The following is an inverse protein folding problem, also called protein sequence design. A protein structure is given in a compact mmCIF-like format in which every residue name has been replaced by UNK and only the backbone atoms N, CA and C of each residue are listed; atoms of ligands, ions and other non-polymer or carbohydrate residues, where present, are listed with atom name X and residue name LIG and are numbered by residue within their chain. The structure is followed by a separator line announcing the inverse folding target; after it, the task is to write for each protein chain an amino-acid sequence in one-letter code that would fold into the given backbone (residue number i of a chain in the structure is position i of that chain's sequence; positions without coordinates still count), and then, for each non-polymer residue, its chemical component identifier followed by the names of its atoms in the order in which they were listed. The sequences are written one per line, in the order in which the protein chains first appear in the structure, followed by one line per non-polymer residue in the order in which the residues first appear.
data_IF_065208462993
#
_entry.id   IF_065208462993
#
_cell.length_a   1.000
_cell.length_b   1.000
_cell.length_c   1.000
_cell.angle_alpha   90.00
_cell.angle_beta   90.00
_cell.angle_gamma   90.00
#
_symmetry.space_group_name_H-M   'P 1'
#
loop_
_entity.id
_entity.type
_entity.pdbx_description
1 polymer ?
#
# COMPACT_ATOMS: atom_id res chain seq x y z
N UNK A 1 22.12 6.11 -17.06
CA UNK A 1 20.74 5.12 -16.57
C UNK A 1 20.31 5.20 -14.84
N UNK A 2 18.75 5.21 -14.57
CA UNK A 2 18.00 5.32 -13.72
C UNK A 2 17.47 3.86 -13.35
N UNK A 3 17.57 3.64 -12.09
CA UNK A 3 16.48 2.76 -12.12
C UNK A 3 15.90 2.57 -10.66
N UNK A 4 14.53 2.59 -10.79
CA UNK A 4 13.74 2.77 -9.77
C UNK A 4 13.11 1.35 -9.67
N UNK A 5 13.03 0.50 -8.19
CA UNK A 5 12.26 0.04 -7.85
C UNK A 5 11.64 -0.48 -6.70
N UNK A 6 10.89 1.21 -6.22
CA UNK A 6 10.32 1.26 -5.43
C UNK A 6 8.40 0.79 -5.13
N UNK A 7 8.00 0.97 -6.69
CA UNK A 7 6.72 0.06 -6.51
C UNK A 7 6.39 -1.05 -6.82
N UNK A 8 7.62 -1.79 -7.28
CA UNK A 8 8.24 -3.14 -8.22
C UNK A 8 9.27 -3.71 -6.93
N UNK A 9 9.11 -4.83 -6.21
CA UNK A 9 10.06 -5.46 -5.38
C UNK A 9 10.67 -6.31 -6.52
N UNK A 10 10.33 -6.71 -7.73
CA UNK A 10 10.67 -7.49 -8.05
C UNK A 10 10.21 -7.64 -9.71
N UNK A 11 11.09 -6.36 -10.48
CA UNK A 11 10.74 -6.19 -11.90
C UNK A 11 11.93 -7.22 -12.51
N UNK A 12 11.32 -7.61 -13.89
CA UNK A 12 11.74 -8.69 -14.37
C UNK A 12 11.85 -9.90 -13.91
N UNK A 13 11.13 -10.19 -12.79
CA UNK A 13 11.52 -11.61 -12.14
C UNK A 13 13.21 -11.32 -10.76
N UNK A 14 13.27 -9.96 -10.89
CA UNK A 14 14.88 -9.89 -10.33
C UNK A 14 16.12 -10.16 -11.24
N UNK A 15 15.70 -9.55 -12.73
CA UNK A 15 16.77 -9.81 -13.85
C UNK A 15 17.19 -8.09 -13.85
N UNK A 16 17.67 -7.41 -13.30
CA UNK A 16 17.55 -6.29 -13.29
C UNK A 16 18.86 -5.28 -13.96
N UNK A 17 19.27 -4.72 -14.03
CA UNK A 17 20.52 -3.91 -14.96
C UNK A 17 21.52 -3.66 -13.53
N UNK A 18 22.56 -4.25 -14.20
CA UNK A 18 24.14 -3.81 -13.41
C UNK A 18 24.66 -2.59 -13.69
N UNK A 19 25.45 -2.45 -12.48
CA UNK A 19 26.47 -0.51 -12.68
C UNK A 19 25.20 0.22 -13.27
N UNK A 20 24.27 0.99 -13.12
CA UNK A 20 23.10 1.90 -12.60
C UNK A 20 23.95 2.63 -12.54
N UNK A 21 23.55 4.45 -12.89
CA UNK A 21 24.10 5.34 -12.57
C UNK A 21 23.63 5.81 -11.02
N UNK A 22 21.92 5.53 -11.19
CA UNK A 22 21.81 5.72 -9.91
C UNK A 22 20.49 4.63 -9.55
N UNK A 23 20.00 3.98 -8.48
CA UNK A 23 19.50 3.55 -8.01
C UNK A 23 18.46 3.31 -7.14
N UNK A 24 17.67 3.68 -6.90
CA UNK A 24 16.23 4.41 -5.82
C UNK A 24 15.29 3.24 -5.80
N UNK A 25 15.05 2.82 -4.57
CA UNK A 25 14.13 2.08 -3.94
C UNK A 25 13.27 2.36 -2.51
N UNK A 26 12.61 1.60 -2.40
CA UNK A 26 11.33 1.54 -1.29
C UNK A 26 12.98 1.11 0.42
N UNK A 27 12.53 1.73 1.03
CA UNK A 27 13.70 1.31 2.26
C UNK A 27 12.47 1.04 4.01
N UNK A 28 11.62 1.76 3.82
CA UNK A 28 10.70 1.28 4.90
C UNK A 28 9.13 0.62 4.43
N UNK A 29 9.45 -0.66 4.95
CA UNK A 29 8.15 -1.60 4.76
C UNK A 29 6.74 -1.44 5.55
N UNK A 30 6.53 -1.95 5.10
CA UNK A 30 4.87 -1.86 6.27
C UNK A 30 3.97 -0.36 6.11
N UNK A 31 4.23 -0.15 4.85
CA UNK A 31 3.01 0.88 4.29
C UNK A 31 1.62 0.42 4.00
N UNK A 32 1.45 -0.83 3.96
CA UNK A 32 -0.44 -1.39 3.99
C UNK A 32 -0.69 -1.51 5.01
N UNK A 33 0.19 -1.08 6.29
CA UNK A 33 -0.74 -1.17 8.05
C UNK A 33 -0.47 -2.76 8.36
N UNK A 34 -0.21 -4.18 7.13
CA UNK A 34 -0.36 -5.37 7.51
C UNK A 34 0.59 -5.32 8.31
N UNK A 35 0.36 -6.61 10.00
CA UNK A 35 -1.40 -6.55 10.00
C UNK A 35 -1.29 -5.77 11.08
N UNK A 36 -1.26 -4.48 11.63
CA UNK A 36 -2.04 -3.92 12.56
C UNK A 36 -3.50 -3.75 12.55
N UNK A 37 -3.53 -3.77 11.47
CA UNK A 37 -5.37 -3.90 10.85
C UNK A 37 -6.24 -5.36 11.26
N UNK A 38 -5.40 -6.31 11.87
CA UNK A 38 -6.24 -7.27 12.14
C UNK A 38 -6.47 -7.61 13.36
N UNK A 39 -7.43 -7.70 14.11
CA UNK A 39 -7.30 -8.66 15.60
C UNK A 39 -7.83 -9.84 15.04
N UNK A 40 -7.63 -10.76 16.88
CA UNK A 40 -8.09 -12.15 17.22
C UNK A 40 -7.73 -13.03 16.41
N UNK A 41 -7.56 -14.32 16.76
CA UNK A 41 -7.29 -15.74 16.30
C UNK A 41 -5.17 -15.57 15.98
N UNK A 42 -4.28 -15.63 15.23
CA UNK A 42 -2.88 -15.60 15.19
C UNK A 42 -2.77 -14.34 15.34
N UNK A 43 -3.65 -13.15 15.44
CA UNK A 43 -2.85 -11.51 15.31
C UNK A 43 -3.00 -11.30 16.69
N UNK A 44 -2.14 -11.93 17.30
CA UNK A 44 -2.09 -10.88 18.72
C UNK A 44 -0.92 -9.94 18.81
N UNK A 45 -0.70 -9.06 19.54
CA UNK A 45 -0.10 -7.99 19.82
C UNK A 45 1.28 -8.15 19.89
N UNK A 46 1.82 -9.92 20.39
CA UNK A 46 2.87 -10.50 20.72
C UNK A 46 4.24 -10.96 19.14
N UNK A 47 2.37 -11.77 18.33
CA UNK A 47 2.67 -12.00 17.15
C UNK A 47 3.23 -10.64 16.02
N UNK A 48 2.29 -9.92 15.82
CA UNK A 48 2.51 -8.64 15.31
C UNK A 48 3.85 -8.23 15.50
N UNK A 49 4.43 -8.02 16.65
CA UNK A 49 5.91 -7.22 17.07
C UNK A 49 6.61 -8.39 16.58
N UNK A 50 6.58 -8.88 16.83
CA UNK A 50 7.93 -10.51 16.06
C UNK A 50 7.39 -10.36 14.71
N UNK A 51 6.65 -10.31 13.84
CA UNK A 51 6.32 -10.23 12.62
C UNK A 51 7.01 -8.83 12.31
N UNK A 52 6.97 -7.82 12.43
CA UNK A 52 7.32 -6.44 11.90
C UNK A 52 8.94 -6.43 12.30
N UNK A 53 9.20 -6.93 13.53
CA UNK A 53 10.65 -7.38 13.47
C UNK A 53 11.31 -8.32 12.44
N UNK A 54 10.83 -9.35 11.97
CA UNK A 54 11.44 -10.06 11.56
C UNK A 54 11.20 -9.82 9.55
N UNK A 55 10.30 -9.01 9.14
CA UNK A 55 9.68 -8.22 7.94
C UNK A 55 10.78 -7.28 7.71
N UNK A 56 10.83 -6.07 8.45
CA UNK A 56 12.11 -5.04 8.44
C UNK A 56 13.32 -5.92 8.33
N UNK A 57 13.49 -6.71 9.25
CA UNK A 57 15.02 -7.29 9.13
C UNK A 57 15.40 -8.13 7.58
N UNK A 58 14.33 -8.89 6.98
CA UNK A 58 14.58 -9.62 5.81
C UNK A 58 14.32 -8.65 4.74
N UNK A 59 13.83 -7.13 5.00
CA UNK A 59 13.77 -6.05 4.07
C UNK A 59 15.27 -5.58 3.86
N UNK A 60 15.25 -5.11 5.27
CA UNK A 60 16.82 -4.80 5.32
C UNK A 60 17.95 -5.45 4.87
N UNK A 61 18.10 -6.58 4.64
CA UNK A 61 19.21 -7.81 4.09
C UNK A 61 18.92 -7.54 2.48
N UNK A 62 17.66 -7.70 2.46
CA UNK A 62 17.19 -7.98 0.56
C UNK A 62 17.56 -6.72 -0.03
N UNK A 63 17.43 -5.54 0.29
CA UNK A 63 17.99 -4.08 -0.13
C UNK A 63 19.23 -3.86 -0.25
N UNK A 64 20.02 -4.65 0.82
CA UNK A 64 21.64 -4.18 0.87
C UNK A 64 22.21 -5.56 0.12
N UNK A 65 21.20 -6.36 -0.13
CA UNK A 65 22.34 -7.57 -1.30
C UNK A 65 21.44 -7.37 -2.14
N UNK A 66 20.76 -6.20 -2.57
CA UNK A 66 20.50 -6.05 -3.97
C UNK A 66 21.10 -5.26 -4.82
N UNK A 67 21.66 -4.08 -3.96
CA UNK A 67 22.36 -2.73 -4.15
C UNK A 67 23.37 -3.83 -4.33
N UNK A 68 24.10 -4.06 -3.24
CA UNK A 68 25.24 -5.27 -3.64
C UNK A 68 25.74 -5.57 -5.20
N UNK A 69 24.62 -6.64 -5.46
CA UNK A 69 24.66 -6.79 -6.37
C UNK A 69 24.24 -6.51 -7.63
N UNK A 70 24.31 -5.39 -7.69
CA UNK A 70 23.58 -4.33 -8.83
C UNK A 70 24.76 -3.57 -8.82
N UNK A 71 25.66 -3.43 -7.98
CA UNK A 71 26.66 -2.04 -8.30
C UNK A 71 26.63 -0.51 -8.64
N UNK A 72 24.97 -0.37 -7.94
CA UNK A 72 25.32 0.88 -8.40
C UNK A 72 26.09 2.35 -8.39
N UNK A 73 26.24 3.29 -9.03
CA UNK A 73 26.99 4.57 -8.61
C UNK A 73 26.38 4.86 -7.43
N UNK A 74 25.65 5.13 -7.57
CA UNK A 74 24.66 6.06 -6.61
C UNK A 74 23.66 5.15 -5.77
N UNK A 75 23.01 5.17 -4.52
CA UNK A 75 21.95 4.55 -3.76
C UNK A 75 21.62 5.24 -3.19
N UNK A 76 19.96 5.84 -3.36
CA UNK A 76 19.13 6.90 -2.88
C UNK A 76 17.89 5.78 -2.42
N UNK A 77 17.82 5.54 -0.92
CA UNK A 77 16.75 5.11 -0.19
C UNK A 77 15.63 6.08 -0.38
N UNK A 78 14.70 6.44 -1.44
CA UNK A 78 13.78 7.25 -2.27
C UNK A 78 12.61 7.09 -0.86
N UNK A 79 11.79 5.54 -0.87
CA UNK A 79 10.32 5.77 -0.61
C UNK A 79 10.50 5.03 0.81
N UNK A 80 9.89 5.62 1.62
CA UNK A 80 9.52 5.52 2.92
C UNK A 80 9.44 6.41 4.12
N UNK A 81 9.44 7.75 3.48
CA UNK A 81 9.31 9.21 4.94
C UNK A 81 7.59 9.16 5.38
N UNK A 82 6.85 8.53 4.85
CA UNK A 82 5.14 8.74 5.09
C UNK A 82 5.01 8.21 6.70
N UNK A 83 4.42 9.23 7.19
CA UNK A 83 3.71 8.82 8.70
C UNK A 83 2.56 8.96 8.73
N UNK A 84 2.06 7.86 9.47
CA UNK A 84 0.53 7.77 9.75
C UNK A 84 0.49 9.41 11.02
N UNK A 85 -0.14 10.56 10.24
CA UNK A 85 -0.66 11.36 10.75
C UNK A 85 -1.66 11.71 11.28
N UNK A 86 -2.95 10.59 11.16
CA UNK A 86 -3.93 10.72 11.13
C UNK A 86 -4.15 10.52 12.79
N UNK A 87 -5.33 10.95 13.56
CA UNK A 87 -5.28 10.39 15.17
C UNK A 87 -5.74 9.03 15.16
N UNK A 88 -6.99 8.96 14.24
CA UNK A 88 -7.01 7.49 14.05
C UNK A 88 -6.43 6.47 13.58
N UNK A 89 -5.22 6.65 13.19
CA UNK A 89 -3.93 5.97 12.69
C UNK A 89 -3.05 5.50 13.83
N UNK A 90 -3.41 6.47 15.30
CA UNK A 90 -1.96 6.17 16.01
C UNK A 90 -1.38 4.70 16.74
N UNK A 91 -2.13 3.86 16.46
CA UNK A 91 -2.41 2.38 16.86
C UNK A 91 -1.17 1.90 15.84
N UNK A 92 -1.50 2.13 14.53
CA UNK A 92 -0.71 2.02 13.62
C UNK A 92 0.93 2.25 13.24
N UNK A 93 0.62 3.90 13.67
CA UNK A 93 1.80 4.89 14.11
C UNK A 93 2.46 4.12 15.19
N UNK A 94 2.42 3.86 16.31
CA UNK A 94 3.31 3.22 17.13
C UNK A 94 3.52 1.84 17.45
N UNK A 95 2.65 1.24 16.70
CA UNK A 95 3.62 -0.47 16.68
C UNK A 95 3.88 -0.53 15.18
N UNK A 96 3.53 0.11 13.54
CA UNK A 96 4.09 -0.40 13.17
C UNK A 96 5.65 0.11 12.78
N UNK A 97 6.67 -0.42 13.48
CA UNK A 97 8.08 0.52 13.39
C UNK A 97 8.95 0.10 11.89
N UNK A 98 9.29 1.52 11.31
CA UNK A 98 9.26 1.22 9.72
C UNK A 98 10.99 1.23 9.78
N UNK A 99 11.93 0.57 9.04
CA UNK A 99 13.37 0.66 8.79
C UNK A 99 13.92 2.07 8.84
N UNK A 100 14.87 1.99 8.83
CA UNK A 100 15.52 3.84 8.59
C UNK A 100 16.17 3.77 7.74
N UNK A 101 16.32 5.26 6.69
CA UNK A 101 17.18 5.14 5.47
C UNK A 101 18.89 5.30 6.42
N UNK A 102 18.55 5.80 7.10
CA UNK A 102 20.61 5.62 7.58
C UNK A 102 20.89 4.48 8.31
N UNK A 103 19.83 3.40 8.91
CA UNK A 103 20.47 2.29 9.10
C UNK A 103 21.18 1.60 7.77
N UNK A 104 20.03 1.43 6.33
CA UNK A 104 20.44 1.04 5.35
C UNK A 104 21.50 1.44 4.84
N UNK A 105 22.17 2.76 4.91
CA UNK A 105 22.67 3.64 4.05
C UNK A 105 24.04 2.87 5.11
N UNK A 106 24.19 2.90 5.96
CA UNK A 106 25.53 2.07 7.08
C UNK A 106 25.58 0.06 6.93
N UNK A 107 24.61 0.10 6.34
CA UNK A 107 24.46 -1.42 5.84
C UNK A 107 25.31 -1.35 4.22
N UNK A 108 24.98 -0.71 3.83
CA UNK A 108 25.54 -0.74 2.35
C UNK A 108 27.19 -0.50 2.15
N UNK A 109 27.22 0.76 2.74
CA UNK A 109 28.76 1.03 3.11
C UNK A 109 29.52 -0.31 3.51
N UNK A 110 29.00 -0.79 4.51
CA UNK A 110 29.67 -2.00 5.43
C UNK A 110 29.85 -2.62 4.23
N UNK A 111 28.95 -3.56 3.32
CA UNK A 111 29.00 -4.33 2.69
C UNK A 111 29.10 -4.23 0.97
N UNK A 112 29.42 -2.95 0.38
CA UNK A 112 29.68 -2.73 -0.74
C UNK A 112 30.86 -0.89 -0.90
N UNK A 113 31.89 -0.80 -0.17
CA UNK A 113 32.16 0.53 0.44
C UNK A 113 32.44 1.68 -0.85
N UNK A 114 32.50 0.64 -2.14
CA UNK A 114 32.60 1.62 -3.18
C UNK A 114 31.18 2.17 -3.81
N UNK A 115 29.80 1.97 -3.03
CA UNK A 115 28.46 2.55 -3.71
C UNK A 115 28.46 4.18 -2.85
N UNK A 116 28.17 4.75 -3.31
CA UNK A 116 27.74 6.33 -2.86
C UNK A 116 26.64 6.14 -2.15
N UNK A 117 26.26 6.36 -1.56
CA UNK A 117 24.72 6.62 -0.26
C UNK A 117 24.25 7.94 -0.36
N UNK A 118 23.37 8.71 -1.01
CA UNK A 118 22.40 9.78 -0.79
C UNK A 118 20.94 9.87 -0.63
N UNK A 119 20.76 10.10 0.84
CA UNK A 119 19.41 10.18 1.57
C UNK A 119 18.94 11.70 0.96
N UNK A 120 17.83 11.58 0.64
CA UNK A 120 16.81 12.78 -0.49
C UNK A 120 16.22 13.67 1.17
N UNK A 121 16.46 14.89 1.29
CA UNK A 121 15.97 15.52 2.55
C UNK A 121 15.23 16.65 1.37
N UNK A 122 13.99 16.92 2.46
CA UNK A 122 13.33 18.55 2.16
C UNK A 122 14.33 19.87 1.42
N UNK A 123 14.21 20.20 0.09
CA UNK A 123 15.45 20.74 -0.39
C UNK A 123 16.78 20.73 -0.81
N UNK A 124 17.02 19.50 -0.30
CA UNK A 124 18.20 18.93 -1.14
C UNK A 124 18.72 18.51 -2.79
N UNK A 125 19.25 18.72 -3.21
CA UNK A 125 19.48 18.59 -4.66
C UNK A 125 20.79 17.41 -4.59
N UNK A 126 20.65 16.79 -5.88
CA UNK A 126 21.62 15.79 -6.20
C UNK A 126 21.83 16.31 -7.58
N UNK A 127 22.93 16.67 -7.89
CA UNK A 127 23.72 17.21 -9.36
C UNK A 127 23.81 15.52 -9.90
N UNK A 128 23.50 15.19 -10.33
CA UNK A 128 23.79 13.57 -10.54
C UNK A 128 25.27 13.39 -11.19
N UNK A 129 24.78 14.73 -12.82
CA UNK A 129 25.76 14.49 -13.56
C UNK A 129 27.30 15.09 -13.25
N UNK A 130 27.53 15.81 -12.21
CA UNK A 130 28.49 16.33 -11.25
C UNK A 130 29.04 14.53 -10.62
N UNK A 131 28.35 14.45 -9.65
CA UNK A 131 28.44 13.09 -9.27
C UNK A 131 29.08 12.42 -9.67
N UNK A 132 28.59 11.56 -11.12
CA UNK A 132 28.91 10.62 -11.89
C UNK A 132 30.23 11.29 -12.50
N UNK A 133 30.74 12.41 -12.94
CA UNK A 133 32.26 12.61 -13.28
C UNK A 133 33.47 12.81 -11.91
N UNK A 134 32.79 13.18 -10.79
CA UNK A 134 33.83 13.26 -9.64
C UNK A 134 32.75 12.83 -8.81
N UNK A 135 32.70 11.49 -8.20
CA UNK A 135 32.00 11.63 -6.68
C UNK A 135 32.68 12.32 -5.18
N UNK A 136 32.38 13.25 -5.31
CA UNK A 136 32.57 14.93 -4.30
C UNK A 136 31.37 15.09 -3.83
N UNK A 137 31.50 16.01 -2.50
CA UNK A 137 30.49 16.70 -1.78
C UNK A 137 29.78 17.63 -2.42
N UNK A 138 30.51 18.55 -3.51
CA UNK A 138 29.90 19.70 -4.46
C UNK A 138 29.21 18.86 -5.23
N UNK A 139 28.10 17.68 -5.71
CA UNK A 139 27.18 17.52 -6.50
C UNK A 139 26.01 17.50 -5.17
N UNK A 140 26.46 18.08 -3.85
CA UNK A 140 25.22 17.76 -3.46
C UNK A 140 25.41 18.60 -2.76
N UNK A 141 24.16 19.67 -3.26
CA UNK A 141 23.42 20.74 -2.53
C UNK A 141 22.57 20.48 -0.79
N UNK A 142 23.07 20.46 0.30
CA UNK A 142 22.14 20.30 1.72
C UNK A 142 21.38 21.06 1.52
N UNK A 143 19.85 21.18 2.09
CA UNK A 143 19.19 22.24 2.91
C UNK A 143 19.73 22.78 4.03
N UNK A 144 19.38 23.90 3.96
CA UNK A 144 19.89 24.92 5.22
C UNK A 144 20.09 24.17 6.52
N UNK A 145 20.70 24.21 7.31
CA UNK A 145 20.77 23.78 9.12
C UNK A 145 19.62 23.53 9.66
N UNK A 146 19.27 22.54 10.37
CA UNK A 146 17.58 22.88 11.00
C UNK A 146 16.54 22.82 10.02
N UNK A 147 16.59 22.44 8.87
CA UNK A 147 15.06 22.27 7.83
C UNK A 147 14.30 21.20 8.52
N UNK A 148 13.28 21.59 8.61
CA UNK A 148 12.35 20.66 9.27
C UNK A 148 11.98 19.70 8.23
N UNK A 149 12.26 18.08 8.51
CA UNK A 149 12.08 16.96 7.99
C UNK A 149 10.68 16.72 7.64
N UNK A 150 10.15 17.01 8.63
CA UNK A 150 8.11 16.34 8.71
C UNK A 150 7.73 17.59 8.88
N UNK A 151 6.41 17.78 8.20
CA UNK A 151 5.94 18.35 8.59
C UNK A 151 4.99 18.68 10.25
N UNK A 152 4.92 19.92 10.68
CA UNK A 152 4.70 20.11 11.98
C UNK A 152 3.07 19.73 12.32
N UNK A 153 2.07 20.01 11.23
CA UNK A 153 0.53 19.79 11.11
C UNK A 153 0.21 19.31 10.23
N UNK A 154 -0.82 18.78 9.75
CA UNK A 154 -1.70 18.24 8.66
C UNK A 154 -3.74 18.72 8.84
N UNK A 155 -3.46 19.58 7.72
CA UNK A 155 -5.00 19.92 7.22
C UNK A 155 -5.88 18.86 6.90
N UNK A 156 -6.27 18.13 7.90
CA UNK A 156 -7.45 16.99 7.51
C UNK A 156 -8.60 17.49 6.95
N UNK A 157 -9.15 18.57 7.50
CA UNK A 157 -10.34 18.99 7.03
C UNK A 157 -10.70 19.17 5.59
N UNK A 158 -9.23 19.61 4.88
CA UNK A 158 -9.42 19.63 3.13
C UNK A 158 -9.91 18.19 2.66
N UNK A 159 -9.42 17.25 2.91
CA UNK A 159 -9.76 15.90 2.83
C UNK A 159 -11.05 15.26 3.33
N UNK A 160 -11.05 15.64 4.66
CA UNK A 160 -12.60 15.37 5.14
C UNK A 160 -14.22 15.90 4.85
N UNK A 161 -13.71 17.09 4.70
CA UNK A 161 -14.67 17.78 4.14
C UNK A 161 -15.35 17.32 2.48
N UNK A 162 -14.29 16.70 1.78
CA UNK A 162 -14.83 16.11 0.23
C UNK A 162 -15.02 15.11 0.31
N UNK A 163 -14.65 13.93 1.21
CA UNK A 163 -15.37 12.73 1.59
C UNK A 163 -16.52 12.97 2.56
N UNK A 164 -17.19 13.73 3.07
CA UNK A 164 -18.43 13.92 3.87
C UNK A 164 -19.40 14.42 2.72
N UNK A 165 -18.78 15.52 1.85
CA UNK A 165 -20.00 16.03 0.73
C UNK A 165 -20.19 14.49 0.21
N UNK A 166 -19.19 14.10 -0.64
CA UNK A 166 -19.35 12.77 -1.28
C UNK A 166 -20.13 11.74 -0.63
N UNK A 167 -20.72 11.80 0.82
CA UNK A 167 -21.67 11.27 1.16
C UNK A 167 -23.15 11.15 0.58
N UNK A 168 -23.26 12.39 0.63
CA UNK A 168 -24.88 12.55 0.25
C UNK A 168 -24.74 12.69 -1.16
N UNK A 169 -23.97 12.61 -2.24
CA UNK A 169 -24.29 12.25 -3.42
C UNK A 169 -24.90 11.06 -3.78
N UNK A 170 -26.09 11.70 -5.17
CA UNK A 170 -26.73 11.35 -5.87
C UNK A 170 -26.44 9.55 -5.70
N UNK A 171 -25.35 9.00 -6.34
CA UNK A 171 -24.76 7.95 -6.49
C UNK A 171 -24.85 6.89 -5.21
N UNK A 172 -24.85 7.47 -4.05
CA UNK A 172 -25.18 6.35 -2.68
C UNK A 172 -26.41 6.64 -2.74
N UNK A 173 -27.47 7.18 -3.13
CA UNK A 173 -28.62 7.02 -2.89
C UNK A 173 -29.61 5.98 -3.46
N UNK A 174 -28.98 5.32 -4.46
CA UNK A 174 -29.84 4.39 -5.27
C UNK A 174 -29.25 2.95 -5.23
N UNK A 175 -30.20 1.98 -4.66
CA UNK A 175 -29.65 0.59 -5.03
C UNK A 175 -28.87 0.44 -6.66
N UNK A 176 -29.69 0.77 -7.16
CA UNK A 176 -29.30 0.57 -9.11
C UNK A 176 -28.12 1.15 -9.23
N UNK A 177 -27.37 1.78 -8.50
CA UNK A 177 -25.54 2.66 -8.96
C UNK A 177 -24.87 1.13 -8.98
N UNK A 178 -24.92 0.49 -7.46
CA UNK A 178 -24.34 -0.16 -7.17
C UNK A 178 -23.95 -1.41 -8.65
N UNK A 179 -25.36 -1.77 -8.78
CA UNK A 179 -25.53 -2.64 -10.37
C UNK A 179 -25.64 -1.98 -11.37
N UNK A 180 -25.28 -1.00 -11.75
CA UNK A 180 -24.32 -0.50 -12.70
C UNK A 180 -22.72 -0.13 -12.70
N UNK A 181 -22.38 -0.22 -11.26
CA UNK A 181 -21.21 -0.37 -11.52
C UNK A 181 -20.32 -1.84 -11.65
N UNK A 182 -21.27 -2.70 -11.25
CA UNK A 182 -20.76 -4.08 -11.52
C UNK A 182 -20.60 -4.07 -13.05
N UNK A 183 -22.01 -3.90 -13.78
CA UNK A 183 -22.69 -3.87 -14.93
C UNK A 183 -21.53 -3.41 -15.99
N UNK A 184 -21.44 -1.60 -15.85
CA UNK A 184 -20.08 -0.75 -16.20
C UNK A 184 -18.60 -1.36 -16.21
N UNK A 185 -18.29 -2.34 -15.08
CA UNK A 185 -16.96 -2.79 -15.15
C UNK A 185 -16.98 -4.27 -15.52
N UNK A 186 -18.39 -5.29 -16.26
CA UNK A 186 -18.12 -5.91 -17.24
C UNK A 186 -17.45 -7.22 -16.70
N UNK A 187 -17.07 -7.06 -15.79
CA UNK A 187 -16.38 -8.50 -15.39
C UNK A 187 -17.59 -9.85 -15.75
N UNK A 188 -17.32 -10.38 -15.95
CA UNK A 188 -18.10 -11.78 -16.17
C UNK A 188 -17.51 -13.24 -16.54
N UNK A 189 -17.98 -13.95 -17.00
CA UNK A 189 -17.67 -15.35 -17.10
C UNK A 189 -16.82 -16.32 -15.99
N UNK A 190 -17.08 -15.61 -14.74
CA UNK A 190 -16.15 -15.91 -13.39
C UNK A 190 -17.09 -17.16 -12.99
N UNK A 191 -17.12 -18.44 -12.06
CA UNK A 191 -17.62 -19.10 -11.22
C UNK A 191 -17.18 -18.18 -9.63
N UNK A 192 -17.84 -17.32 -9.59
CA UNK A 192 -17.83 -16.43 -8.46
C UNK A 192 -19.67 -15.61 -8.04
N UNK A 193 -20.16 -15.88 -7.02
CA UNK A 193 -21.26 -15.09 -6.21
C UNK A 193 -20.19 -14.75 -4.93
N UNK A 194 -21.16 -13.21 -5.52
CA UNK A 194 -20.64 -12.13 -3.89
C UNK A 194 -21.76 -11.89 -3.58
N UNK A 195 -21.72 -11.26 -2.02
CA UNK A 195 -22.52 -10.97 -1.19
C UNK A 195 -21.92 -9.55 -0.98
N UNK A 196 -22.76 -8.72 -1.09
CA UNK A 196 -22.45 -7.14 -1.01
C UNK A 196 -23.24 -6.74 0.69
N UNK A 197 -22.81 -6.52 1.55
CA UNK A 197 -23.81 -5.65 2.46
C UNK A 197 -23.28 -4.59 2.89
N UNK A 198 -24.06 -3.61 3.26
CA UNK A 198 -23.80 -2.16 3.55
C UNK A 198 -23.53 -2.28 5.24
N UNK A 199 -22.80 -1.91 5.81
CA UNK A 199 -22.21 -1.48 6.90
C UNK A 199 -21.83 -0.37 7.93
N UNK A 200 -22.36 0.10 8.82
CA UNK A 200 -21.91 1.02 9.57
C UNK A 200 -20.61 0.52 10.66
N UNK A 201 -20.00 1.48 11.45
CA UNK A 201 -18.24 1.96 11.89
C UNK A 201 -17.80 0.34 11.89
N UNK A 202 -18.74 -0.27 12.90
CA UNK A 202 -18.10 -1.48 13.53
C UNK A 202 -18.41 -2.91 12.75
N UNK A 203 -18.68 -2.73 11.40
CA UNK A 203 -18.81 -4.01 10.03
C UNK A 203 -20.27 -4.53 10.68
N UNK A 204 -21.54 -3.83 11.48
CA UNK A 204 -22.25 -4.11 12.27
C UNK A 204 -23.49 -3.79 10.78
N UNK A 205 -24.32 -4.91 9.89
CA UNK A 205 -24.98 -4.50 8.83
C UNK A 205 -26.06 -3.18 9.31
N UNK A 206 -26.15 -2.16 8.35
CA UNK A 206 -27.12 -1.26 8.85
C UNK A 206 -28.76 -2.15 8.36
N UNK A 207 -29.60 -0.98 9.48
CA UNK A 207 -30.55 -1.82 9.38
C UNK A 207 -31.08 -0.70 8.10
N UNK A 208 -31.94 -1.69 6.93
CA UNK A 208 -32.67 -1.24 5.86
C UNK A 208 -31.52 -0.94 5.10
N UNK A 209 -29.82 -1.43 5.22
CA UNK A 209 -28.87 -1.21 4.21
C UNK A 209 -28.92 -2.00 3.32
N UNK A 210 -28.12 -1.93 2.34
CA UNK A 210 -28.39 -2.57 0.87
C UNK A 210 -27.31 -3.86 1.23
N UNK A 211 -28.17 -5.20 0.65
CA UNK A 211 -28.11 -6.79 1.11
C UNK A 211 -28.04 -7.41 -0.44
N UNK A 212 -27.13 -7.58 -1.10
CA UNK A 212 -27.53 -7.80 -2.69
C UNK A 212 -26.80 -8.86 -2.91
N UNK A 213 -26.84 -10.05 -3.80
CA UNK A 213 -25.73 -11.32 -4.30
C UNK A 213 -25.28 -10.59 -5.65
N UNK A 214 -24.34 -10.16 -6.22
CA UNK A 214 -23.66 -10.11 -7.55
C UNK A 214 -22.95 -11.45 -8.32
N UNK A 215 -23.86 -11.86 -9.19
CA UNK A 215 -23.49 -13.02 -9.74
C UNK A 215 -22.16 -13.12 -10.83
N UNK A 216 -21.00 -12.86 -10.82
CA UNK A 216 -20.21 -13.07 -11.86
C UNK A 216 -19.96 -13.78 -12.79
N UNK A 217 -20.74 -14.81 -12.81
CA UNK A 217 -21.19 -16.13 -14.08
C UNK A 217 -21.70 -15.07 -15.35
N UNK A 218 -23.38 -14.42 -15.41
CA UNK A 218 -23.85 -13.62 -16.04
C UNK A 218 -24.11 -12.53 -15.95
N UNK A 219 -23.03 -11.72 -14.55
CA UNK A 219 -23.64 -10.30 -14.27
C UNK A 219 -25.04 -10.33 -13.58
N UNK A 220 -25.67 -10.88 -13.20
CA UNK A 220 -26.73 -11.22 -12.34
C UNK A 220 -26.59 -10.78 -11.13
N UNK A 221 -27.99 -10.32 -10.69
CA UNK A 221 -28.06 -9.67 -9.31
C UNK A 221 -29.21 -10.54 -8.38
N UNK A 222 -29.35 -11.82 -8.19
CA UNK A 222 -29.86 -12.77 -7.51
C UNK A 222 -30.41 -12.55 -6.35
N UNK A 223 -31.80 -12.45 -5.92
CA UNK A 223 -32.21 -12.38 -4.72
C UNK A 223 -31.45 -13.85 -3.73
N UNK A 224 -31.19 -14.83 -4.05
CA UNK A 224 -31.14 -15.76 -3.55
C UNK A 224 -29.64 -16.49 -4.24
N UNK A 225 -29.14 -17.49 -3.21
CA UNK A 225 -27.94 -17.97 -4.01
C UNK A 225 -27.94 -18.68 -4.98
N UNK A 226 -27.56 -18.75 -6.26
CA UNK A 226 -27.72 -19.73 -7.22
C UNK A 226 -27.21 -21.31 -6.60
N UNK A 227 -28.21 -22.18 -7.31
CA UNK A 227 -28.49 -23.49 -6.65
C UNK A 227 -27.48 -24.58 -7.11
N UNK A 228 -26.60 -23.93 -8.73
CA UNK A 228 -25.04 -24.41 -9.15
C UNK A 228 -24.06 -24.70 -7.94
N UNK A 229 -23.08 -25.52 -8.42
CA UNK A 229 -21.68 -25.38 -7.53
C UNK A 229 -21.13 -23.84 -7.61
N UNK A 230 -20.61 -23.54 -6.86
CA UNK A 230 -20.25 -22.27 -7.12
C UNK A 230 -18.98 -21.97 -5.80
N UNK A 231 -17.64 -21.36 -6.34
CA UNK A 231 -16.76 -20.78 -4.45
C UNK A 231 -17.54 -19.92 -4.19
N UNK A 232 -18.14 -20.39 -2.97
CA UNK A 232 -18.84 -19.55 -1.79
C UNK A 232 -18.46 -19.39 -0.11
N UNK A 233 -17.32 -18.30 0.12
CA UNK A 233 -17.27 -18.22 1.26
C UNK A 233 -17.97 -17.32 2.15
N UNK A 234 -18.51 -17.47 2.89
CA UNK A 234 -19.34 -16.43 3.83
C UNK A 234 -18.30 -16.19 5.21
N UNK A 235 -17.59 -15.19 4.83
CA UNK A 235 -16.99 -14.96 6.26
C UNK A 235 -17.30 -13.70 7.24
N UNK A 236 -17.80 -14.47 8.30
CA UNK A 236 -18.45 -13.87 9.14
C UNK A 236 -17.07 -13.38 10.16
N UNK A 237 -17.26 -12.49 10.72
CA UNK A 237 -15.99 -11.62 11.43
C UNK A 237 -16.82 -10.89 12.85
N UNK A 238 -17.19 -11.80 13.47
CA UNK A 238 -17.58 -10.84 14.67
C UNK A 238 -16.18 -10.97 15.56
N UNK A 239 -16.20 -9.88 16.37
CA UNK A 239 -16.03 -9.04 17.43
C UNK A 239 -15.13 -7.73 17.43
N UNK A 240 -15.19 -6.55 17.98
CA UNK A 240 -14.40 -5.29 18.55
C UNK A 240 -13.99 -4.37 17.59
N UNK A 241 -14.07 -2.81 18.20
CA UNK A 241 -14.03 -1.37 17.20
C UNK A 241 -12.78 -0.74 17.21
N UNK A 242 -12.44 -0.29 15.67
CA UNK A 242 -11.28 0.32 15.74
C UNK A 242 -11.19 0.29 14.14
N UNK A 243 -11.26 1.18 13.23
CA UNK A 243 -10.41 1.57 11.99
C UNK A 243 -10.84 0.90 10.81
N UNK A 244 -11.98 1.46 9.81
CA UNK A 244 -11.44 1.75 8.34
C UNK A 244 -11.83 0.35 7.60
N UNK A 245 -12.34 0.16 7.01
CA UNK A 245 -13.26 -0.91 5.82
C UNK A 245 -12.55 -1.52 5.06
N UNK A 246 -11.87 -2.69 4.44
CA UNK A 246 -12.04 -3.47 3.53
C UNK A 246 -12.97 -4.60 3.14
N UNK A 247 -13.47 -4.69 2.10
CA UNK A 247 -14.31 -5.86 1.79
C UNK A 247 -13.51 -7.37 1.97
N UNK A 248 -13.83 -8.37 2.19
CA UNK A 248 -13.36 -9.65 1.74
C UNK A 248 -14.06 -10.04 1.05
N UNK A 249 -12.78 -10.63 -0.01
CA UNK A 249 -12.94 -12.36 -0.91
C UNK A 249 -11.92 -12.50 -0.63
N UNK A 250 -11.93 -14.31 -0.10
CA UNK A 250 -10.83 -14.89 -0.29
C UNK A 250 -11.48 -15.72 -1.87
N UNK A 251 -11.36 -15.73 -2.76
CA UNK A 251 -10.69 -16.67 -3.96
C UNK A 251 -10.08 -18.13 -3.72
N UNK A 252 -10.87 -18.62 -3.24
CA UNK A 252 -9.74 -20.41 -3.22
C UNK A 252 -9.90 -20.64 -4.38
N UNK A 253 -8.26 -20.14 -5.11
CA UNK A 253 -8.37 -20.73 -6.38
C UNK A 253 -7.36 -22.10 -6.01
N UNK A 254 -7.98 -23.50 -6.09
CA UNK A 254 -7.55 -24.42 -6.32
C UNK A 254 -6.78 -25.10 -7.47
N UNK A 255 -5.80 -24.08 -7.58
CA UNK A 255 -4.06 -24.50 -8.13
C UNK A 255 -3.25 -23.45 -7.88
N UNK A 256 -2.46 -23.98 -6.89
CA UNK A 256 -0.79 -23.88 -6.21
C UNK A 256 -0.16 -23.24 -7.57
N UNK A 257 -0.42 -21.41 -7.18
CA UNK A 257 0.27 -19.78 -7.30
C UNK A 257 0.34 -19.47 -6.47
N UNK A 258 1.76 -19.20 -5.91
CA UNK A 258 2.17 -18.33 -4.83
C UNK A 258 2.20 -17.00 -5.17
N UNK A 259 1.34 -16.35 -5.37
CA UNK A 259 0.91 -14.55 -5.83
C UNK A 259 0.38 -13.82 -4.55
N UNK A 260 1.48 -13.13 -4.27
CA UNK A 260 0.78 -11.80 -3.07
C UNK A 260 0.08 -10.88 -3.79
N UNK A 261 -1.15 -10.51 -3.89
CA UNK A 261 -1.64 -9.79 -4.32
C UNK A 261 -1.83 -8.64 -3.26
N UNK A 262 -1.24 -7.56 -3.19
CA UNK A 262 -1.64 -6.56 -2.05
C UNK A 262 -2.53 -5.34 -3.56
N UNK A 263 -3.00 -5.55 -3.60
CA UNK A 263 -4.53 -4.27 -4.21
C UNK A 263 -4.74 -3.21 -3.04
N UNK A 264 -3.98 -2.02 -3.28
CA UNK A 264 -4.56 -0.95 -2.63
C UNK A 264 -6.26 -0.61 -2.91
N UNK A 265 -7.07 -0.31 -1.96
CA UNK A 265 -8.40 0.47 -2.91
C UNK A 265 -8.07 1.56 -2.50
N UNK A 266 -7.41 2.23 -3.67
CA UNK A 266 -7.55 3.40 -3.68
C UNK A 266 -8.62 4.39 -4.73
N UNK A 267 -9.46 2.97 -5.76
CA UNK A 267 -10.23 3.52 -7.02
C UNK A 267 -11.35 3.90 -6.35
N UNK A 268 -11.90 4.00 -5.02
CA UNK A 268 -13.67 4.77 -4.90
C UNK A 268 -13.64 6.58 -5.28
N UNK A 269 -12.56 6.89 -4.55
CA UNK A 269 -12.29 8.61 -4.85
C UNK A 269 -11.76 9.11 -5.83
N UNK A 270 -11.01 8.46 -6.49
CA UNK A 270 -10.17 9.08 -7.91
C UNK A 270 -10.95 9.06 -9.14
N UNK A 271 -12.04 8.56 -9.34
CA UNK A 271 -12.60 8.64 -10.54
C UNK A 271 -13.88 9.59 -10.44
N UNK A 272 -13.77 10.07 -9.80
CA UNK A 272 -15.04 11.39 -9.47
C UNK A 272 -14.44 12.39 -10.14
N UNK A 273 -13.49 13.01 -10.43
CA UNK A 273 -12.69 13.91 -10.93
C UNK A 273 -11.74 14.15 -12.35
N UNK A 274 -12.15 12.76 -12.95
CA UNK A 274 -11.07 13.20 -13.95
C UNK A 274 -12.38 13.34 -15.24
N UNK A 275 -13.16 13.55 -15.11
CA UNK A 275 -14.92 13.35 -15.72
C UNK A 275 -15.06 15.23 -16.25
N UNK A 276 -14.34 15.87 -16.48
CA UNK A 276 -14.65 17.11 -16.51
C UNK A 276 -13.72 18.09 -17.98
N UNK A 277 -14.39 18.08 -19.02
CA UNK A 277 -13.86 18.37 -20.16
C UNK A 277 -12.26 18.52 -20.56
#
# INVERSE_FOLDING_TARGET
MILNTVDCTRPNYGRLPHNVDLMMSDFAGGASGFPMTFSGGKYTESWKADFIKNERKKLMNYKAQLVKSLQPKIYCPFAGYFVEAHPSDRYIKETNTKNNAEELNALIKKSAPGITTWTPKPGAVLDLALALMSPSRKAITDPPSGTNIYKDSWDFDLYVDELNRAITAEIFKHKSWIQFYYIWAGFKNYDLVVRVIETDEDFIPIDNGYNYLVDFMDLSFPTQRPTREHPYEEVSMATTPAHLYIIKYTALHLRRIKTNIVEQVHSMLQICHKGGR
#
